data_IF_329763632548
#
_entry.id   IF_329763632548
#
_cell.length_a   1.000
_cell.length_b   1.000
_cell.length_c   1.000
_cell.angle_alpha   90.00
_cell.angle_beta   90.00
_cell.angle_gamma   90.00
#
_symmetry.space_group_name_H-M   'P 1'
#
loop_
_entity.id
_entity.type
_entity.pdbx_description
1 polymer ?
#
# COMPACT_ATOMS: atom_id res chain seq x y z
N UNK A 1 23.89 -36.69 -6.77
CA UNK A 1 24.47 -35.50 -6.60
C UNK A 1 23.35 -34.83 -6.96
N UNK A 2 23.14 -34.95 -8.57
CA UNK A 2 22.38 -33.60 -9.50
C UNK A 2 20.71 -33.34 -8.93
N UNK A 3 20.08 -34.33 -8.10
CA UNK A 3 18.70 -34.34 -7.37
C UNK A 3 19.03 -33.75 -6.15
N UNK A 4 20.27 -33.75 -5.57
CA UNK A 4 20.31 -32.71 -4.00
C UNK A 4 20.85 -31.38 -4.15
N UNK A 5 21.47 -30.80 -5.46
CA UNK A 5 21.52 -30.02 -6.34
C UNK A 5 20.20 -29.10 -6.42
N UNK A 6 19.56 -29.39 -6.85
CA UNK A 6 18.25 -28.97 -7.64
C UNK A 6 17.35 -28.79 -6.55
N UNK A 7 17.41 -29.68 -5.72
CA UNK A 7 16.21 -29.75 -4.39
C UNK A 7 16.81 -28.52 -3.34
N UNK A 8 17.95 -28.21 -2.84
CA UNK A 8 18.82 -27.22 -2.57
C UNK A 8 17.95 -25.32 -3.11
N UNK A 9 18.23 -25.99 -4.85
CA UNK A 9 18.07 -24.89 -5.62
C UNK A 9 16.40 -23.98 -5.20
N UNK A 10 16.42 -25.03 -5.52
CA UNK A 10 14.16 -24.61 -5.29
C UNK A 10 13.76 -24.01 -4.46
N UNK A 11 14.55 -24.97 -2.81
CA UNK A 11 14.22 -23.98 -1.41
C UNK A 11 14.53 -22.89 -1.31
N UNK A 12 16.15 -22.90 -1.57
CA UNK A 12 16.67 -21.35 -1.70
C UNK A 12 16.09 -20.04 -2.15
N UNK A 13 15.64 -20.62 -3.59
CA UNK A 13 14.51 -19.51 -4.22
C UNK A 13 13.16 -19.50 -3.69
N UNK A 14 12.95 -20.41 -3.02
CA UNK A 14 11.06 -20.10 -2.70
C UNK A 14 10.99 -19.32 -1.13
N UNK A 15 12.30 -19.68 -0.04
CA UNK A 15 13.11 -18.70 0.97
C UNK A 15 12.78 -17.28 0.07
N UNK A 16 13.82 -16.67 -0.61
CA UNK A 16 13.86 -15.55 -1.19
C UNK A 16 12.56 -14.61 -1.57
N UNK A 17 12.20 -15.83 -2.39
CA UNK A 17 10.63 -15.57 -2.89
C UNK A 17 9.94 -15.08 -1.72
N UNK A 18 9.45 -15.69 -0.95
CA UNK A 18 8.63 -15.78 -0.03
C UNK A 18 9.03 -14.52 1.21
N UNK A 19 10.47 -14.20 1.47
CA UNK A 19 10.74 -12.93 2.08
C UNK A 19 10.34 -11.80 1.45
N UNK A 20 10.76 -11.48 0.39
CA UNK A 20 10.57 -10.40 -0.64
C UNK A 20 9.16 -10.17 -0.72
N UNK A 21 8.04 -11.17 -0.98
CA UNK A 21 6.76 -10.83 -1.18
C UNK A 21 6.18 -10.53 0.29
N UNK A 22 7.20 -11.11 1.53
CA UNK A 22 6.46 -10.86 2.92
C UNK A 22 7.04 -9.23 3.42
N UNK A 23 7.76 -8.70 2.62
CA UNK A 23 8.36 -7.55 3.17
C UNK A 23 7.35 -6.55 2.12
N UNK A 24 7.15 -6.52 0.73
CA UNK A 24 6.24 -6.22 0.15
C UNK A 24 5.35 -6.10 -0.20
N UNK A 25 4.12 -6.78 1.11
CA UNK A 25 3.33 -7.18 1.67
C UNK A 25 3.02 -6.40 2.59
N UNK A 26 3.57 -6.01 3.63
CA UNK A 26 4.09 -5.52 5.03
C UNK A 26 4.09 -4.07 4.97
N UNK A 27 4.75 -3.75 3.56
CA UNK A 27 5.08 -2.21 3.28
C UNK A 27 3.68 -1.88 3.18
N UNK A 28 2.86 -2.69 1.74
CA UNK A 28 1.46 -2.06 1.37
C UNK A 28 0.59 -1.65 2.46
N UNK A 29 0.55 -3.02 3.35
CA UNK A 29 -0.23 -3.24 4.19
C UNK A 29 0.06 -1.77 5.31
N UNK A 30 0.94 -1.56 5.91
CA UNK A 30 1.26 -0.73 6.84
C UNK A 30 0.75 0.67 6.29
N UNK A 31 1.04 0.82 4.83
CA UNK A 31 1.32 2.28 4.32
C UNK A 31 -0.31 2.64 4.09
N UNK A 32 -0.75 1.57 3.97
CA UNK A 32 -2.74 1.69 3.83
C UNK A 32 -3.04 1.96 4.98
N UNK A 33 -3.03 1.17 6.38
CA UNK A 33 -3.20 1.33 7.77
C UNK A 33 -2.78 2.89 8.37
N UNK A 34 -1.52 3.33 7.63
CA UNK A 34 -0.70 4.64 8.21
C UNK A 34 -1.91 5.80 7.26
N UNK A 35 -1.58 5.46 5.97
CA UNK A 35 -2.18 6.52 5.38
C UNK A 35 -4.26 6.76 5.91
N UNK A 36 -4.63 5.93 6.00
CA UNK A 36 -6.57 5.53 6.21
C UNK A 36 -6.12 5.94 7.60
N UNK A 37 -5.35 5.85 8.69
CA UNK A 37 -5.53 6.69 9.96
C UNK A 37 -5.07 8.25 9.87
N UNK A 38 -4.30 8.50 9.21
CA UNK A 38 -4.36 9.96 8.88
C UNK A 38 -5.05 11.03 8.52
N UNK A 39 -6.10 9.68 7.33
CA UNK A 39 -7.14 10.78 6.40
C UNK A 39 -8.60 10.86 7.92
N UNK A 40 -8.47 10.07 8.82
CA UNK A 40 -9.17 10.11 9.80
C UNK A 40 -9.05 10.70 11.26
N UNK A 41 -7.88 11.32 11.60
CA UNK A 41 -7.40 12.42 12.07
C UNK A 41 -7.74 13.71 11.93
N UNK A 42 -7.70 14.02 10.15
CA UNK A 42 -7.85 14.91 9.68
C UNK A 42 -8.64 15.37 9.17
N UNK A 43 -9.71 14.29 8.68
CA UNK A 43 -10.79 14.51 7.91
C UNK A 43 -11.93 14.08 8.84
N UNK A 44 -11.68 13.54 9.26
CA UNK A 44 -13.02 12.85 10.67
C UNK A 44 -13.44 11.20 9.93
N UNK A 45 -14.22 10.88 9.94
CA UNK A 45 -15.07 9.42 9.46
C UNK A 45 -15.01 9.56 7.90
N UNK A 46 -14.40 8.99 7.38
CA UNK A 46 -14.37 8.91 5.91
C UNK A 46 -15.29 7.80 5.26
N UNK A 47 -16.07 7.89 4.12
CA UNK A 47 -16.89 7.03 3.52
C UNK A 47 -16.41 5.51 2.72
N UNK A 48 -16.95 5.04 3.12
CA UNK A 48 -16.20 2.86 2.94
C UNK A 48 -15.74 3.49 1.23
N UNK A 49 -16.36 3.89 0.26
CA UNK A 49 -16.06 4.44 -0.52
C UNK A 49 -14.09 4.85 -0.98
N UNK A 50 -13.85 5.61 -0.59
CA UNK A 50 -12.89 6.40 0.03
C UNK A 50 -11.83 5.10 0.50
N UNK A 51 -12.22 4.38 1.65
CA UNK A 51 -11.54 3.21 1.72
C UNK A 51 -11.43 2.29 1.14
N UNK A 52 -12.13 1.81 -0.25
CA UNK A 52 -11.95 0.87 -1.07
C UNK A 52 -10.98 1.27 -1.72
N UNK A 53 -11.41 2.64 -2.21
CA UNK A 53 -10.21 3.12 -3.41
C UNK A 53 -8.92 3.65 -2.78
N UNK A 54 -8.65 3.73 -1.78
CA UNK A 54 -6.98 3.91 -0.71
C UNK A 54 -6.74 2.15 -0.47
N UNK A 55 -7.46 1.48 -0.50
CA UNK A 55 -7.24 -0.15 -0.62
C UNK A 55 -6.66 -0.34 -2.11
N UNK A 56 -7.17 -0.02 -3.07
CA UNK A 56 -6.30 -0.52 -4.32
C UNK A 56 -5.26 0.13 -4.80
N UNK A 57 -4.82 1.44 -3.88
CA UNK A 57 -3.71 2.35 -4.42
C UNK A 57 -2.43 1.30 -4.23
N UNK A 58 -1.31 1.39 -5.28
CA UNK A 58 0.11 0.98 -5.04
C UNK A 58 1.03 1.24 -3.74
N UNK A 59 1.89 0.99 -3.59
CA UNK A 59 2.64 1.39 -2.25
C UNK A 59 3.36 2.86 -2.47
N UNK A 60 3.56 3.15 -3.73
CA UNK A 60 4.59 4.04 -3.95
C UNK A 60 3.42 5.76 -3.97
N UNK A 61 1.85 5.62 -4.34
CA UNK A 61 0.81 5.97 -4.37
C UNK A 61 0.08 6.32 -2.99
N UNK A 62 0.30 5.22 -2.15
CA UNK A 62 0.21 5.71 -0.61
C UNK A 62 1.07 6.29 0.01
N UNK A 63 1.96 6.22 -0.50
CA UNK A 63 3.62 7.01 -0.06
C UNK A 63 3.25 8.73 -0.58
N UNK A 64 2.87 8.48 -1.70
CA UNK A 64 2.71 9.98 -2.07
C UNK A 64 1.38 10.81 -1.62
N UNK A 65 0.31 9.84 -1.32
CA UNK A 65 -1.08 10.27 -0.26
C UNK A 65 -0.42 10.86 0.61
N UNK A 66 0.31 9.84 1.54
CA UNK A 66 1.09 10.51 2.61
C UNK A 66 1.84 11.55 3.07
N UNK A 67 2.03 12.02 1.61
CA UNK A 67 3.01 13.57 2.03
C UNK A 67 2.18 14.37 1.71
N UNK A 68 0.95 14.47 0.21
CA UNK A 68 -0.03 15.01 0.01
C UNK A 68 -1.09 15.98 1.11
N UNK A 69 -1.21 14.35 2.60
CA UNK A 69 -1.82 14.86 3.49
C UNK A 69 -2.27 16.06 4.27
N UNK A 70 -0.62 16.67 4.49
CA UNK A 70 -0.20 17.51 5.04
C UNK A 70 -0.78 18.53 4.32
N UNK A 71 -1.50 19.08 3.16
CA UNK A 71 -1.65 19.54 2.68
C UNK A 71 -3.20 20.14 2.44
N UNK A 72 -3.97 19.32 2.85
CA UNK A 72 -5.44 18.99 2.49
C UNK A 72 -6.12 19.67 3.06
N UNK A 73 -7.18 20.75 2.92
CA UNK A 73 -8.11 21.54 4.16
C UNK A 73 -9.58 21.01 3.73
N UNK A 74 -9.27 19.68 3.62
CA UNK A 74 -10.58 19.45 2.93
C UNK A 74 -11.10 18.09 2.46
N UNK A 75 -12.12 17.22 2.55
CA UNK A 75 -12.52 16.39 2.20
C UNK A 75 -12.34 16.64 0.66
N UNK A 76 -12.50 17.61 -0.18
CA UNK A 76 -12.71 17.67 -1.66
C UNK A 76 -11.09 17.68 -1.87
N UNK A 77 -10.51 18.15 -1.40
CA UNK A 77 -8.79 17.92 -1.80
C UNK A 77 -8.44 16.34 -1.83
N UNK A 78 -9.12 15.31 -0.79
CA UNK A 78 -9.01 13.85 -0.93
C UNK A 78 -9.53 13.53 -2.40
N UNK A 79 -10.87 13.76 -2.91
CA UNK A 79 -11.19 13.63 -4.27
C UNK A 79 -10.52 13.93 -4.95
N UNK A 80 -10.05 15.03 -5.11
CA UNK A 80 -9.59 15.53 -6.32
C UNK A 80 -8.24 14.70 -6.43
N UNK A 81 -7.45 14.65 -5.25
CA UNK A 81 -5.77 13.70 -5.97
C UNK A 81 -5.89 12.39 -6.08
N UNK A 82 -7.49 11.44 -5.57
CA UNK A 82 -7.73 10.70 -5.91
C UNK A 82 -8.46 10.45 -7.55
N UNK A 83 -8.93 11.10 -7.63
CA UNK A 83 -9.48 11.27 -8.92
C UNK A 83 -8.41 11.81 -10.20
N UNK A 84 -7.11 12.06 -9.61
CA UNK A 84 -5.81 12.40 -10.55
C UNK A 84 -4.83 11.06 -10.06
N UNK A 85 -4.84 10.52 -9.39
CA UNK A 85 -4.25 9.32 -9.18
C UNK A 85 -4.38 8.03 -8.78
N UNK A 86 -5.68 7.77 -8.54
CA UNK A 86 -6.86 6.93 -8.02
C UNK A 86 -6.61 6.05 -9.56
N UNK A 87 -6.55 4.42 -9.00
CA UNK A 87 -6.67 3.44 -10.57
C UNK A 87 -8.33 3.99 -11.04
N UNK A 88 -8.39 4.13 -12.26
CA UNK A 88 -9.45 4.01 -12.95
C UNK A 88 -10.28 3.06 -13.38
#
# INVERSE_FOLDING_TARGET
EQVMEIVTSWMKQGIEQGYTQGIEQGRISEGRRLVLRMLRRRLGDIGGDFVARIESLSLDELEDLGEALLHFDSAADLTDWLDRHGPG
#
